data_IF_240901910239
#
_entry.id   IF_240901910239
#
_cell.length_a   1.000
_cell.length_b   1.000
_cell.length_c   1.000
_cell.angle_alpha   90.00
_cell.angle_beta   90.00
_cell.angle_gamma   90.00
#
_symmetry.space_group_name_H-M   'P 1'
#
loop_
_entity.id
_entity.type
_entity.pdbx_description
1 polymer ?
#
# COMPACT_ATOMS: atom_id res chain seq x y z
N UNK A 1 -2.18 -21.12 -4.77
CA UNK A 1 -3.35 -20.54 -4.06
C UNK A 1 -2.59 -19.18 -4.36
N UNK A 2 -2.93 -18.14 -5.39
CA UNK A 2 -3.26 -16.85 -5.25
C UNK A 2 -2.94 -16.49 -3.85
N UNK A 3 -1.28 -15.64 -3.63
CA UNK A 3 -1.90 -14.66 -2.52
C UNK A 3 -2.57 -13.78 -2.84
N UNK A 4 -3.51 -13.53 -2.31
CA UNK A 4 -4.27 -12.09 -1.91
C UNK A 4 -3.55 -10.90 -2.44
N UNK A 5 -4.13 -9.61 -2.86
CA UNK A 5 -3.28 -8.89 -2.80
C UNK A 5 -3.99 -7.83 -1.72
N UNK A 6 -3.39 -7.33 -0.98
CA UNK A 6 -3.41 -6.15 0.48
C UNK A 6 -3.26 -4.75 -0.37
N UNK A 7 -3.76 -4.01 -0.54
CA UNK A 7 -4.11 -2.83 -0.65
C UNK A 7 -3.98 -1.69 0.45
N UNK A 8 -2.80 -1.27 1.02
CA UNK A 8 -3.06 -0.26 2.06
C UNK A 8 -2.77 0.89 1.67
N UNK A 9 -3.98 2.34 1.82
CA UNK A 9 -3.89 3.43 1.17
C UNK A 9 -3.44 4.60 2.47
N UNK A 10 -2.52 5.33 2.46
CA UNK A 10 -1.78 5.98 3.17
C UNK A 10 -0.47 5.13 4.10
N UNK A 11 -0.18 4.70 2.83
CA UNK A 11 1.23 3.55 3.39
C UNK A 11 2.13 4.69 4.30
N UNK A 12 2.81 5.81 3.97
CA UNK A 12 3.12 6.53 4.37
C UNK A 12 3.61 7.13 5.80
N UNK A 13 2.38 6.70 6.12
CA UNK A 13 1.87 7.05 7.58
C UNK A 13 1.88 6.48 8.58
N UNK A 14 2.56 7.02 9.89
CA UNK A 14 2.39 6.27 11.10
C UNK A 14 1.83 4.57 10.78
N UNK A 15 0.92 4.64 11.11
CA UNK A 15 0.06 3.23 11.04
C UNK A 15 0.03 2.38 9.57
N UNK A 16 0.21 3.44 8.62
CA UNK A 16 -0.07 2.81 7.23
C UNK A 16 1.47 1.40 6.98
N UNK A 17 2.21 2.47 7.25
CA UNK A 17 3.51 1.77 7.29
C UNK A 17 3.76 0.23 8.45
N UNK A 18 3.19 0.56 8.95
CA UNK A 18 3.29 -0.85 10.07
C UNK A 18 2.49 -1.67 10.19
N UNK A 19 1.40 -1.17 9.22
CA UNK A 19 0.44 -2.28 8.83
C UNK A 19 0.82 -3.04 7.46
N UNK A 20 1.66 -2.33 6.70
CA UNK A 20 2.47 -2.98 5.58
C UNK A 20 3.48 -3.75 6.10
N UNK A 21 4.32 -3.45 6.75
CA UNK A 21 5.46 -4.23 7.20
C UNK A 21 5.11 -5.75 8.08
N UNK A 22 3.70 -5.64 8.62
CA UNK A 22 3.48 -6.76 9.23
C UNK A 22 2.52 -7.34 8.39
N UNK A 23 1.82 -6.97 6.98
CA UNK A 23 1.82 -7.96 5.59
C UNK A 23 2.73 -8.45 5.06
N UNK A 24 3.74 -7.77 5.26
CA UNK A 24 4.92 -8.62 4.20
C UNK A 24 5.44 -9.77 5.33
N UNK A 25 5.88 -9.72 6.80
CA UNK A 25 6.08 -10.34 7.41
C UNK A 25 5.22 -11.72 7.58
N UNK A 26 3.84 -11.61 7.19
CA UNK A 26 2.97 -12.85 7.45
C UNK A 26 2.85 -13.49 6.06
N UNK A 27 3.74 -12.99 4.85
CA UNK A 27 3.97 -13.38 3.63
C UNK A 27 3.14 -12.84 2.42
N UNK A 28 1.90 -12.09 2.76
CA UNK A 28 1.20 -11.60 1.69
C UNK A 28 1.77 -10.41 0.41
N UNK A 29 1.05 -10.37 -0.29
CA UNK A 29 1.37 -9.41 -1.54
C UNK A 29 0.73 -8.49 -1.11
N UNK A 30 1.32 -7.04 -0.98
CA UNK A 30 1.07 -5.63 -0.36
C UNK A 30 1.72 -4.69 -1.66
N UNK A 31 0.71 -3.89 -1.93
CA UNK A 31 0.46 -2.62 -2.47
C UNK A 31 0.27 -1.80 -2.04
N UNK A 32 1.65 -0.45 -1.32
CA UNK A 32 1.73 0.65 -0.73
C UNK A 32 1.01 1.72 -1.49
N UNK A 33 -0.37 2.44 -1.37
CA UNK A 33 -0.46 3.61 -1.46
C UNK A 33 -0.31 4.94 -0.78
N UNK A 34 0.56 5.20 -1.70
CA UNK A 34 0.67 6.93 -0.79
C UNK A 34 0.63 8.23 -1.91
N UNK A 35 0.40 9.58 -2.02
CA UNK A 35 0.91 10.56 -2.55
C UNK A 35 2.39 10.76 -2.96
N UNK A 36 3.19 10.07 -2.39
CA UNK A 36 4.63 9.91 -2.57
C UNK A 36 4.84 9.10 -3.20
N UNK A 37 4.47 7.73 -3.42
CA UNK A 37 4.74 6.51 -3.97
C UNK A 37 5.39 5.64 -3.65
N UNK A 38 6.25 6.04 -2.46
CA UNK A 38 7.23 5.26 -1.40
C UNK A 38 6.61 4.10 -0.71
N UNK A 39 7.33 3.06 -0.76
CA UNK A 39 7.13 1.75 -0.26
C UNK A 39 8.19 1.10 0.51
N UNK A 40 7.65 0.11 1.99
CA UNK A 40 8.88 -0.44 3.15
C UNK A 40 9.23 -1.64 1.77
N UNK A 41 10.48 -2.04 1.87
CA UNK A 41 10.82 -3.10 1.17
C UNK A 41 9.70 -4.52 1.26
N UNK A 42 9.78 -5.02 0.03
CA UNK A 42 8.63 -6.17 -0.11
C UNK A 42 7.41 -5.86 -0.81
N UNK A 43 6.89 -4.49 -0.67
CA UNK A 43 5.87 -3.62 -1.01
C UNK A 43 6.19 -2.91 -2.35
N UNK A 44 4.71 -3.59 -3.17
CA UNK A 44 4.95 -2.69 -4.57
C UNK A 44 4.39 -1.32 -4.28
N UNK A 45 5.18 -0.38 -4.71
CA UNK A 45 5.07 1.03 -4.05
C UNK A 45 3.67 1.49 -5.41
N UNK A 46 2.85 2.18 -4.80
CA UNK A 46 1.94 3.06 -5.87
C UNK A 46 1.56 4.44 -5.49
N UNK A 47 2.02 5.26 -6.59
CA UNK A 47 1.76 6.90 -6.70
C UNK A 47 0.38 7.71 -6.69
N UNK A 48 -0.33 7.79 -5.35
CA UNK A 48 -1.90 7.93 -6.02
C UNK A 48 -2.48 9.15 -4.78
N UNK A 49 -3.36 9.95 -5.13
CA UNK A 49 -4.20 10.88 -4.16
C UNK A 49 -5.50 10.47 -3.82
N UNK A 50 -5.73 9.38 -3.05
CA UNK A 50 -6.97 9.09 -2.71
C UNK A 50 -8.39 9.64 -1.96
N UNK A 51 -7.77 11.31 -2.26
CA UNK A 51 -8.76 12.19 -2.29
C UNK A 51 -9.51 12.57 -3.14
N UNK A 52 -8.68 12.79 -4.28
CA UNK A 52 -9.52 12.99 -5.74
C UNK A 52 -10.40 11.55 -6.20
N UNK A 53 -11.24 11.78 -6.71
CA UNK A 53 -12.28 10.69 -7.58
C UNK A 53 -11.04 9.82 -8.06
N UNK A 54 -10.84 10.25 -9.18
CA UNK A 54 -9.43 9.43 -10.32
C UNK A 54 -8.37 8.76 -9.73
N UNK A 55 -7.96 9.64 -8.46
CA UNK A 55 -7.16 8.84 -7.49
C UNK A 55 -7.39 7.57 -7.14
N UNK A 56 -8.43 8.10 -6.02
CA UNK A 56 -8.94 6.86 -5.59
C UNK A 56 -9.91 5.14 -6.29
N UNK A 57 -10.27 5.71 -7.97
CA UNK A 57 -10.21 4.81 -8.89
C UNK A 57 -9.35 4.15 -9.42
N UNK A 58 -8.27 4.87 -9.30
CA UNK A 58 -6.69 4.18 -9.55
C UNK A 58 -5.88 3.30 -8.61
N UNK A 59 -6.47 3.58 -7.33
CA UNK A 59 -5.41 2.79 -5.78
C UNK A 59 -6.23 1.65 -6.06
#
# INVERSE_FOLDING_TARGET
MDRELHVVLGASGGTGSALVRELISRGHRVRAVSRGGGAPEGAEGMKSDVSTPEGAEAA
#
